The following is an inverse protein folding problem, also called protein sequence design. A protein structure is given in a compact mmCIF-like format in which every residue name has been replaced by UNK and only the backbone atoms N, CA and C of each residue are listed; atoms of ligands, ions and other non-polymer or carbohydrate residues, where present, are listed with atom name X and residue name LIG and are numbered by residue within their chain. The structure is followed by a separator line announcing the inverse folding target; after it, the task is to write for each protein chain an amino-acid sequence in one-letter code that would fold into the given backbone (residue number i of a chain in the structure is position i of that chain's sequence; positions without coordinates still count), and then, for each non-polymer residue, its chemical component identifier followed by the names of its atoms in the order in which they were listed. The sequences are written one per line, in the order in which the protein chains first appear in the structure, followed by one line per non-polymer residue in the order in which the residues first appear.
data_IF_548555472519
#
_entry.id   IF_548555472519
#
_cell.length_a   1.000
_cell.length_b   1.000
_cell.length_c   1.000
_cell.angle_alpha   90.00
_cell.angle_beta   90.00
_cell.angle_gamma   90.00
#
_symmetry.space_group_name_H-M   'P 1'
#
loop_
_entity.id
_entity.type
_entity.pdbx_description
1 polymer ?
#
# COMPACT_ATOMS: atom_id res chain seq x y z
N UNK A 1 14.01 -38.27 22.17
CA UNK A 1 14.03 -38.13 20.64
C UNK A 1 13.01 -37.80 20.16
N UNK A 2 12.03 -38.68 20.63
CA UNK A 2 10.78 -38.36 20.37
C UNK A 2 10.36 -36.55 20.74
N UNK A 3 10.30 -36.30 21.98
CA UNK A 3 10.07 -35.12 23.17
C UNK A 3 10.43 -33.98 21.90
N UNK A 4 11.92 -34.20 21.17
CA UNK A 4 12.55 -33.19 20.69
C UNK A 4 11.78 -32.68 19.33
N UNK A 5 11.53 -34.35 18.49
CA UNK A 5 10.82 -33.46 17.74
C UNK A 5 9.21 -32.64 17.52
N UNK A 6 8.39 -33.49 19.18
CA UNK A 6 6.94 -33.05 19.40
C UNK A 6 7.68 -31.18 19.13
N UNK A 7 8.24 -31.11 20.23
CA UNK A 7 8.35 -29.39 20.73
C UNK A 7 8.90 -28.97 19.62
N UNK A 8 9.80 -29.22 18.26
CA UNK A 8 10.36 -29.17 17.29
C UNK A 8 9.22 -28.27 16.57
N UNK A 9 7.94 -29.33 16.25
CA UNK A 9 7.07 -29.25 15.47
C UNK A 9 5.73 -28.04 16.24
N UNK A 10 5.91 -28.25 17.51
CA UNK A 10 5.12 -27.49 17.90
C UNK A 10 5.59 -25.84 17.90
N UNK A 11 6.91 -25.99 18.07
CA UNK A 11 7.73 -24.53 18.10
C UNK A 11 7.72 -23.93 16.75
N UNK A 12 7.72 -25.07 15.40
CA UNK A 12 7.66 -24.35 14.03
C UNK A 12 5.95 -24.03 13.70
N UNK A 13 5.12 -24.53 14.47
CA UNK A 13 3.81 -24.03 14.08
C UNK A 13 3.49 -22.84 14.71
N UNK A 14 4.06 -22.85 15.83
CA UNK A 14 3.29 -21.20 16.67
C UNK A 14 4.40 -20.35 15.92
N UNK A 15 5.81 -20.58 15.63
CA UNK A 15 6.30 -19.66 14.45
C UNK A 15 5.64 -19.14 13.49
N UNK A 16 5.05 -20.61 12.71
CA UNK A 16 4.18 -20.14 11.59
C UNK A 16 3.31 -19.49 11.52
N UNK A 17 2.26 -19.20 12.96
CA UNK A 17 1.23 -18.27 13.07
C UNK A 17 1.79 -17.16 13.48
N UNK A 18 2.59 -16.79 14.30
CA UNK A 18 3.53 -15.60 14.66
C UNK A 18 3.77 -15.00 13.45
N UNK A 19 4.34 -15.44 12.07
CA UNK A 19 4.55 -14.69 10.91
C UNK A 19 3.57 -14.64 10.21
N UNK A 20 2.50 -15.15 9.98
CA UNK A 20 0.82 -15.03 9.27
C UNK A 20 0.27 -13.65 10.11
N UNK A 21 0.54 -13.67 11.56
CA UNK A 21 -0.29 -12.53 11.66
C UNK A 21 0.69 -11.49 11.54
N UNK A 22 1.66 -11.68 11.76
CA UNK A 22 2.68 -10.21 11.49
C UNK A 22 2.64 -9.73 9.87
N UNK A 23 2.50 -10.96 9.17
CA UNK A 23 2.39 -10.19 7.72
C UNK A 23 0.76 -9.94 7.32
N UNK A 24 -0.01 -10.06 7.97
CA UNK A 24 -1.56 -9.62 8.13
C UNK A 24 -1.53 -7.79 8.57
N UNK A 25 -0.79 -7.72 9.53
CA UNK A 25 -0.67 -6.28 10.18
C UNK A 25 0.16 -5.07 9.29
N UNK A 26 0.96 -6.11 8.46
CA UNK A 26 2.40 -5.63 7.66
C UNK A 26 1.12 -4.86 6.44
N UNK A 27 0.30 -5.87 6.22
CA UNK A 27 -0.40 -5.56 4.58
C UNK A 27 -1.70 -4.34 4.73
N UNK A 28 -2.01 -5.12 6.18
CA UNK A 28 -3.31 -3.71 7.07
C UNK A 28 -2.43 -2.55 7.26
N UNK A 29 -1.30 -1.98 7.31
CA UNK A 29 -0.50 -0.89 7.70
C UNK A 29 -0.51 -0.45 6.04
N UNK A 30 0.13 -1.23 5.03
CA UNK A 30 0.57 -0.46 3.91
C UNK A 30 -1.41 -0.13 3.11
N UNK A 31 -2.24 -1.33 3.17
CA UNK A 31 -3.78 -0.57 3.07
C UNK A 31 -4.00 0.62 3.30
N UNK A 32 -3.36 0.98 4.66
CA UNK A 32 -3.94 2.24 5.71
C UNK A 32 -3.23 3.25 4.88
N UNK A 33 -1.93 3.26 4.37
CA UNK A 33 -1.54 4.18 4.09
C UNK A 33 -1.33 4.41 2.69
N UNK A 34 -1.50 3.40 1.87
CA UNK A 34 -1.64 3.82 0.46
C UNK A 34 -3.40 4.22 0.12
N UNK A 35 -3.80 3.84 0.75
CA UNK A 35 -5.33 4.89 0.75
C UNK A 35 -5.26 5.98 1.18
N UNK A 36 -4.73 6.63 2.20
CA UNK A 36 -4.37 7.66 2.63
C UNK A 36 -3.73 8.91 1.44
N UNK A 37 -3.25 8.29 0.98
CA UNK A 37 -1.83 8.80 0.07
C UNK A 37 -2.84 9.10 -1.15
N UNK A 38 -3.64 7.79 -1.97
CA UNK A 38 -4.49 7.99 -2.87
C UNK A 38 -5.34 9.13 -2.88
N UNK A 39 -6.02 8.93 -1.59
CA UNK A 39 -7.07 9.87 -1.07
C UNK A 39 -6.41 11.63 -1.48
N UNK A 40 -5.18 11.58 -1.49
CA UNK A 40 -4.87 13.09 -1.12
C UNK A 40 -4.23 13.47 -2.38
N UNK A 41 -3.91 12.12 -2.98
CA UNK A 41 -3.90 12.77 -4.96
C UNK A 41 -5.41 12.98 -5.56
N UNK A 42 -6.52 12.09 -4.86
CA UNK A 42 -7.48 12.73 -5.63
C UNK A 42 -8.30 13.76 -5.37
N UNK A 43 -7.85 14.16 -4.06
CA UNK A 43 -8.24 15.53 -3.37
C UNK A 43 -7.69 16.63 -4.74
N UNK A 44 -6.47 16.69 -4.81
CA UNK A 44 -5.46 17.38 -5.39
C UNK A 44 -6.03 17.36 -6.72
N UNK A 45 -6.17 16.07 -7.53
CA UNK A 45 -6.84 16.09 -8.41
C UNK A 45 -8.06 16.85 -9.03
N UNK A 46 -9.28 16.36 -8.05
CA UNK A 46 -10.33 17.75 -8.24
C UNK A 46 -10.24 19.05 -7.85
N UNK A 47 -9.54 19.44 -6.68
CA UNK A 47 -8.96 20.91 -6.42
C UNK A 47 -8.53 21.73 -7.81
N UNK A 48 -7.10 20.90 -8.75
CA UNK A 48 -6.95 20.91 -9.88
C UNK A 48 -7.85 20.83 -11.08
N UNK A 49 -8.83 20.55 -10.95
CA UNK A 49 -10.11 20.38 -11.44
C UNK A 49 -9.47 19.02 -12.90
N UNK A 50 -9.16 18.49 -12.49
CA UNK A 50 -8.13 16.63 -13.57
C UNK A 50 -9.53 15.85 -13.80
N UNK A 51 -9.75 15.63 -15.10
CA UNK A 51 -9.95 14.23 -14.78
C UNK A 51 -9.58 13.13 -14.62
N UNK A 52 -9.60 11.78 -14.14
CA UNK A 52 -8.91 10.62 -14.32
C UNK A 52 -7.99 10.45 -15.59
N UNK A 53 -9.11 10.77 -16.98
CA UNK A 53 -8.80 10.62 -18.28
C UNK A 53 -7.48 11.44 -18.61
N UNK A 54 -7.48 12.25 -17.91
CA UNK A 54 -6.05 13.39 -18.13
C UNK A 54 -4.81 12.70 -17.78
N UNK A 55 -5.02 12.39 -16.25
CA UNK A 55 -4.02 11.73 -15.37
C UNK A 55 -3.62 10.84 -16.49
N UNK A 56 -4.44 10.08 -16.63
CA UNK A 56 -3.96 8.89 -17.73
C UNK A 56 -3.40 9.13 -19.06
N UNK A 57 -3.62 9.60 -19.63
CA UNK A 57 -3.25 10.36 -20.78
C UNK A 57 -1.68 11.24 -20.34
N UNK A 58 -1.76 11.06 -19.18
CA UNK A 58 -0.10 12.17 -18.75
C UNK A 58 0.97 11.14 -18.32
N UNK A 59 -0.13 9.85 -17.86
CA UNK A 59 0.71 9.35 -17.00
C UNK A 59 1.25 7.61 -17.69
N UNK A 60 0.37 7.34 -18.96
CA UNK A 60 0.07 6.18 -19.49
C UNK A 60 -0.49 5.44 -19.01
N UNK A 61 -1.29 5.57 -17.73
CA UNK A 61 -1.68 4.74 -16.15
C UNK A 61 -2.91 4.01 -17.34
N UNK A 62 -3.51 3.18 -17.51
CA UNK A 62 -4.62 2.58 -18.03
C UNK A 62 -5.78 2.98 -17.15
N UNK A 63 -6.99 3.90 -17.57
CA UNK A 63 -7.88 4.58 -16.99
C UNK A 63 -8.67 3.10 -16.29
N UNK A 64 -9.01 1.69 -16.31
CA UNK A 64 -9.17 0.91 -15.92
C UNK A 64 -8.40 0.66 -14.28
N UNK A 65 -7.14 0.89 -14.70
CA UNK A 65 -6.35 0.59 -13.37
C UNK A 65 -6.46 2.18 -12.25
N UNK A 66 -5.89 2.92 -13.15
CA UNK A 66 -6.92 4.36 -12.34
C UNK A 66 -7.71 4.55 -11.41
N UNK A 67 -8.92 3.83 -11.85
CA UNK A 67 -9.85 3.66 -11.07
C UNK A 67 -10.00 2.94 -10.11
N UNK A 68 -9.30 1.70 -10.15
CA UNK A 68 -9.06 0.75 -9.11
C UNK A 68 -7.80 1.34 -8.12
N UNK A 69 -7.05 2.11 -8.41
CA UNK A 69 -6.49 2.08 -7.31
C UNK A 69 -7.33 3.85 -6.69
N UNK A 70 -7.89 4.46 -7.06
CA UNK A 70 -9.01 5.72 -6.82
C UNK A 70 -9.75 5.37 -5.75
N UNK A 71 -10.63 3.64 -6.08
CA UNK A 71 -11.20 3.00 -5.48
C UNK A 71 -11.06 2.32 -4.51
N UNK A 72 -9.59 2.14 -3.80
CA UNK A 72 -9.32 1.35 -3.49
C UNK A 72 -9.10 -0.15 -3.51
N UNK A 73 -9.69 -0.68 -4.67
CA UNK A 73 -9.56 -2.32 -4.89
C UNK A 73 -8.37 -2.46 -5.25
N UNK A 74 -7.60 -1.89 -5.85
CA UNK A 74 -6.17 -2.84 -5.59
C UNK A 74 -4.90 -0.90 -5.37
N UNK A 75 -4.28 -1.98 -4.81
CA UNK A 75 -2.75 -0.95 -4.27
C UNK A 75 -1.77 -0.96 -4.95
N UNK A 76 -1.25 0.26 -5.51
CA UNK A 76 -0.68 0.89 -6.48
C UNK A 76 0.71 0.78 -5.99
N UNK A 77 1.51 0.28 -7.19
CA UNK A 77 3.07 0.51 -6.83
C UNK A 77 3.21 2.33 -6.66
N UNK A 78 4.77 2.06 -5.91
CA UNK A 78 5.45 3.29 -5.86
C UNK A 78 5.51 4.29 -6.82
N UNK A 79 5.80 3.08 -8.05
CA UNK A 79 6.58 3.99 -9.07
C UNK A 79 4.86 5.21 -9.62
N UNK A 80 4.13 3.98 -9.60
CA UNK A 80 2.45 4.74 -10.20
C UNK A 80 2.41 5.83 -9.05
N UNK A 81 2.39 5.61 -8.31
CA UNK A 81 1.79 6.65 -7.00
C UNK A 81 2.87 8.06 -7.56
N UNK A 82 4.08 7.92 -8.08
CA UNK A 82 5.02 8.68 -7.94
C UNK A 82 4.53 9.08 -9.37
N UNK A 83 4.18 9.26 -10.80
CA UNK A 83 3.32 9.10 -11.67
C UNK A 83 2.50 9.83 -11.42
N UNK A 84 1.40 9.50 -10.87
CA UNK A 84 0.36 10.05 -10.30
C UNK A 84 0.55 11.75 -10.48
N UNK A 85 1.32 11.53 -8.95
CA UNK A 85 1.66 12.88 -7.77
C UNK A 85 2.23 14.09 -9.22
N UNK A 86 3.25 13.23 -10.02
CA UNK A 86 4.11 14.12 -11.56
C UNK A 86 3.04 14.73 -12.00
N UNK A 87 1.93 14.21 -12.22
CA UNK A 87 1.20 14.68 -13.28
C UNK A 87 0.20 15.77 -13.05
N UNK A 88 0.10 15.84 -11.58
CA UNK A 88 -0.45 16.97 -10.75
C UNK A 88 0.26 17.59 -10.56
N UNK A 89 2.12 17.99 -10.50
CA UNK A 89 2.87 19.19 -10.45
C UNK A 89 3.43 18.52 -9.27
N UNK A 90 3.43 17.71 -8.66
CA UNK A 90 4.02 17.21 -7.35
C UNK A 90 4.71 16.17 -7.14
N UNK A 91 4.77 15.98 -5.82
CA UNK A 91 6.26 14.65 -5.39
C UNK A 91 5.71 13.74 -3.97
N UNK A 92 5.54 12.85 -4.52
CA UNK A 92 5.22 12.38 -2.44
C UNK A 92 6.66 12.26 -1.71
N UNK A 93 6.53 12.97 -0.94
CA UNK A 93 7.99 12.64 0.29
C UNK A 93 7.24 11.63 1.75
N UNK A 94 8.39 11.18 1.56
CA UNK A 94 8.21 9.78 2.52
C UNK A 94 9.46 10.15 3.96
N UNK A 95 8.76 9.37 4.78
CA UNK A 95 9.40 10.05 6.30
C UNK A 95 9.63 8.88 6.50
N UNK A 96 10.47 7.95 7.47
CA UNK A 96 10.92 7.05 8.19
C UNK A 96 10.62 7.53 9.18
N UNK A 97 10.02 6.83 10.15
CA UNK A 97 9.10 7.03 11.92
C UNK A 97 8.98 5.90 12.35
N UNK A 98 9.56 6.39 13.74
CA UNK A 98 8.97 5.07 14.56
C UNK A 98 8.02 4.22 14.65
N UNK A 99 7.68 2.95 14.56
CA UNK A 99 6.93 1.98 15.18
C UNK A 99 6.43 2.43 16.53
N UNK A 100 5.55 3.19 16.88
CA UNK A 100 5.17 3.35 18.39
C UNK A 100 4.01 2.11 18.19
N UNK A 101 3.56 1.22 17.13
CA UNK A 101 2.49 0.46 17.80
C UNK A 101 3.24 -1.20 18.03
N UNK A 102 4.43 -1.23 18.06
CA UNK A 102 5.00 -2.07 18.10
C UNK A 102 5.01 -3.28 17.96
N UNK A 103 4.77 -3.01 16.17
CA UNK A 103 4.72 -4.73 15.31
C UNK A 103 5.94 -5.56 15.63
#
# INVERSE_FOLDING_TARGET
MRENVEEYIVEKEARRKRLTVYAEKIQERVLHSSSDIIKQLVEERHRQNMTQQEIADITGILPSNLARFESGSRVPTWVVLEKYAAALGKHIEVKIGDDEQGL
#
